data_IF_836101979420
#
_entry.id   IF_836101979420
#
_cell.length_a   1.000
_cell.length_b   1.000
_cell.length_c   1.000
_cell.angle_alpha   90.00
_cell.angle_beta   90.00
_cell.angle_gamma   90.00
#
_symmetry.space_group_name_H-M   'P 1'
#
loop_
_entity.id
_entity.type
_entity.pdbx_description
1 polymer ?
#
# COMPACT_ATOMS: atom_id res chain seq x y z
N UNK A 1 -2.14 20.01 5.21
CA UNK A 1 -1.26 18.43 5.08
C UNK A 1 -1.64 18.27 3.49
N UNK A 2 -0.19 17.56 2.91
CA UNK A 2 -0.39 17.04 1.75
C UNK A 2 -0.21 15.71 1.45
N UNK A 3 -1.25 15.28 0.72
CA UNK A 3 -1.15 13.90 0.51
C UNK A 3 -0.96 13.42 -0.97
N UNK A 4 -0.49 12.09 -0.90
CA UNK A 4 -0.06 11.35 -2.46
C UNK A 4 -0.75 10.16 -2.68
N UNK A 5 -0.86 9.74 -3.66
CA UNK A 5 -1.26 8.44 -4.13
C UNK A 5 -0.25 7.22 -3.55
N UNK A 6 -0.53 5.98 -3.27
CA UNK A 6 0.17 5.20 -2.58
C UNK A 6 1.58 4.96 -3.31
N UNK A 7 2.51 5.25 -2.79
CA UNK A 7 3.65 4.67 -3.81
C UNK A 7 4.19 3.16 -3.44
N UNK A 8 4.42 2.21 -4.27
CA UNK A 8 4.81 0.89 -4.35
C UNK A 8 6.50 0.90 -4.30
N UNK A 9 7.21 1.48 -4.68
CA UNK A 9 8.68 1.65 -4.69
C UNK A 9 9.11 1.93 -3.17
N UNK A 10 8.24 3.29 -2.95
CA UNK A 10 8.62 4.03 -1.16
C UNK A 10 8.14 3.04 -0.74
N UNK A 11 7.04 2.42 -0.61
CA UNK A 11 6.57 1.33 0.56
C UNK A 11 7.46 0.48 0.60
N UNK A 12 7.79 -0.19 -0.33
CA UNK A 12 8.61 -1.31 -0.20
C UNK A 12 10.09 -1.23 0.14
N UNK A 13 10.63 0.36 -0.02
CA UNK A 13 11.86 0.91 0.18
C UNK A 13 11.70 1.17 1.85
N UNK A 14 10.44 1.97 2.41
CA UNK A 14 10.91 2.24 3.59
C UNK A 14 10.48 0.78 4.70
N UNK A 15 9.61 -0.23 4.14
CA UNK A 15 9.76 -1.85 4.98
C UNK A 15 10.72 -2.48 4.75
N UNK A 16 11.91 -2.33 3.75
CA UNK A 16 13.10 -2.77 4.01
C UNK A 16 14.40 -2.34 5.09
N UNK A 17 13.64 -0.90 4.93
CA UNK A 17 14.54 -0.40 6.27
C UNK A 17 13.87 -0.21 7.47
N UNK A 18 12.63 -0.85 7.68
CA UNK A 18 12.30 -1.28 8.96
C UNK A 18 11.53 -1.81 9.64
N UNK A 19 12.25 -3.59 8.33
CA UNK A 19 12.24 -4.67 8.43
C UNK A 19 11.06 -5.14 9.08
N UNK A 20 9.57 -4.52 8.02
CA UNK A 20 8.00 -4.53 8.01
C UNK A 20 8.03 -6.04 7.82
N UNK A 21 7.01 -7.09 8.71
CA UNK A 21 6.32 -8.29 8.27
C UNK A 21 4.90 -8.32 7.96
N UNK A 22 3.82 -7.38 8.36
CA UNK A 22 2.59 -6.88 7.74
C UNK A 22 2.03 -5.56 7.36
N UNK A 23 1.08 -5.48 7.31
CA UNK A 23 0.80 -4.09 7.12
C UNK A 23 -0.19 -3.93 7.74
N UNK A 24 -0.62 -2.47 8.31
CA UNK A 24 -1.87 -2.46 8.76
C UNK A 24 -2.51 -0.98 8.04
N UNK A 25 -3.38 -1.72 7.17
CA UNK A 25 -4.04 -0.86 6.23
C UNK A 25 -5.07 -0.12 7.02
N UNK A 26 -5.08 1.50 6.88
CA UNK A 26 -5.83 2.66 7.50
C UNK A 26 -6.49 3.76 6.23
N UNK A 27 -7.70 4.13 6.90
CA UNK A 27 -8.10 5.04 6.15
C UNK A 27 -8.40 5.13 4.70
N UNK A 28 -8.64 3.95 4.51
CA UNK A 28 -9.68 3.65 3.38
C UNK A 28 -10.61 3.80 3.19
N UNK A 29 -11.27 4.58 4.37
CA UNK A 29 -13.17 5.04 3.95
C UNK A 29 -12.61 6.22 3.31
N UNK A 30 -11.62 7.28 2.77
CA UNK A 30 -11.51 8.16 2.34
C UNK A 30 -11.40 7.97 0.46
N UNK A 31 -11.43 6.78 0.08
CA UNK A 31 -11.02 6.22 -1.20
C UNK A 31 -12.26 5.42 -1.76
N UNK A 32 -13.14 5.45 -1.14
CA UNK A 32 -14.51 4.74 -1.07
C UNK A 32 -15.79 5.08 -2.18
N UNK A 33 -16.28 4.33 -3.12
CA UNK A 33 -16.76 4.81 -4.43
C UNK A 33 -16.38 4.56 -5.04
N UNK A 34 -14.83 4.84 -5.45
CA UNK A 34 -13.90 4.69 -6.78
C UNK A 34 -14.44 3.67 -7.12
N UNK A 35 -14.30 3.36 -8.83
CA UNK A 35 -14.23 2.00 -9.63
C UNK A 35 -12.62 1.94 -9.42
N UNK A 36 -11.23 2.55 -9.35
CA UNK A 36 -10.28 2.22 -9.73
C UNK A 36 -9.70 3.53 -8.37
N UNK A 37 -7.99 3.23 -8.25
CA UNK A 37 -7.45 3.93 -7.03
C UNK A 37 -5.90 3.68 -8.20
N UNK A 38 -5.81 5.02 -8.40
CA UNK A 38 -4.21 5.13 -8.65
C UNK A 38 -3.20 5.00 -7.67
N UNK A 39 -2.40 3.83 -8.41
CA UNK A 39 -1.53 3.22 -7.25
C UNK A 39 0.09 3.84 -7.97
N UNK A 40 1.11 4.08 -7.75
CA UNK A 40 2.40 4.65 -8.13
C UNK A 40 3.16 3.26 -7.70
N UNK A 41 3.52 2.74 -9.21
CA UNK A 41 4.09 1.56 -9.32
C UNK A 41 5.75 1.32 -9.94
N UNK A 42 6.18 2.57 -9.85
CA UNK A 42 7.32 3.08 -10.75
C UNK A 42 7.92 4.52 -10.79
N UNK A 43 8.90 4.47 -11.37
CA UNK A 43 8.98 6.06 -11.81
C UNK A 43 10.19 5.72 -13.08
N UNK A 44 9.72 7.25 -13.60
CA UNK A 44 10.55 7.41 -15.31
C UNK A 44 11.46 8.45 -14.79
N UNK A 45 12.94 8.32 -15.51
CA UNK A 45 13.52 9.46 -15.54
C UNK A 45 13.79 9.40 -16.64
N UNK A 46 13.75 10.48 -17.60
CA UNK A 46 13.87 10.43 -18.70
C UNK A 46 13.02 9.13 -19.68
N UNK A 47 13.74 8.05 -20.10
CA UNK A 47 13.36 6.88 -21.18
C UNK A 47 13.52 5.92 -19.85
N UNK A 48 14.07 5.97 -19.11
CA UNK A 48 14.01 4.93 -18.35
C UNK A 48 13.19 4.53 -17.04
N UNK A 49 12.77 3.51 -16.96
CA UNK A 49 11.77 3.15 -16.29
C UNK A 49 12.30 2.43 -14.87
N UNK A 50 12.33 3.25 -14.07
CA UNK A 50 12.62 2.44 -12.00
C UNK A 50 11.84 1.99 -11.35
N UNK A 51 12.24 0.59 -10.96
CA UNK A 51 11.09 -0.02 -9.91
C UNK A 51 11.58 0.16 -8.58
N UNK A 52 12.56 1.14 -8.35
CA UNK A 52 13.33 1.80 -6.86
C UNK A 52 13.24 3.38 -7.03
N UNK A 53 13.34 3.76 -5.92
CA UNK A 53 14.21 5.28 -5.65
C UNK A 53 15.35 5.65 -6.27
N UNK A 54 15.76 6.63 -6.92
CA UNK A 54 16.85 7.05 -7.26
C UNK A 54 18.03 7.34 -6.31
N UNK A 55 19.12 7.18 -6.04
CA UNK A 55 19.94 7.53 -4.74
C UNK A 55 20.31 8.99 -4.61
N UNK A 56 20.40 9.62 -6.02
CA UNK A 56 20.87 10.89 -5.94
C UNK A 56 19.62 12.08 -5.92
N UNK A 57 19.20 13.04 -5.29
CA UNK A 57 18.85 13.85 -5.01
C UNK A 57 18.06 14.82 -6.06
N UNK A 58 19.16 14.85 -7.44
CA UNK A 58 18.72 15.45 -8.77
C UNK A 58 18.18 14.46 -9.70
N UNK A 59 17.96 13.51 -9.41
CA UNK A 59 17.62 12.07 -10.13
C UNK A 59 16.21 12.15 -9.36
N UNK A 60 16.20 12.22 -8.23
CA UNK A 60 14.77 12.54 -7.11
C UNK A 60 13.73 12.99 -7.65
N UNK A 61 14.50 14.95 -8.02
CA UNK A 61 13.50 15.71 -8.55
C UNK A 61 13.37 15.41 -9.71
N UNK A 62 14.07 14.80 -10.50
CA UNK A 62 13.09 15.09 -12.07
C UNK A 62 12.68 13.45 -12.43
N UNK A 63 11.97 12.74 -11.28
CA UNK A 63 11.46 11.17 -11.85
C UNK A 63 10.50 12.10 -12.00
N UNK A 64 9.23 11.32 -13.14
CA UNK A 64 8.09 11.23 -12.62
C UNK A 64 7.20 9.98 -12.58
N UNK A 65 6.33 10.07 -11.90
CA UNK A 65 5.38 8.65 -11.18
C UNK A 65 5.14 7.93 -12.59
N UNK A 66 4.83 6.81 -12.38
CA UNK A 66 4.12 5.98 -13.02
C UNK A 66 3.16 5.48 -12.47
N UNK A 67 1.64 5.58 -12.95
CA UNK A 67 0.63 5.12 -12.41
C UNK A 67 -0.42 4.09 -12.87
N UNK A 68 -0.97 3.27 -12.01
CA UNK A 68 -1.32 2.03 -12.87
C UNK A 68 -2.66 2.48 -11.98
N UNK A 69 -3.89 1.70 -12.71
CA UNK A 69 -5.44 1.79 -11.78
C UNK A 69 -5.70 0.68 -11.49
N UNK A 70 -5.63 0.37 -9.78
CA UNK A 70 -5.92 -0.82 -9.14
C UNK A 70 -7.68 -0.52 -9.06
N UNK A 71 -7.92 -2.07 -8.90
CA UNK A 71 -9.43 -2.45 -7.89
C UNK A 71 -10.09 -1.07 -7.28
N UNK A 72 -11.21 -0.40 -7.20
CA UNK A 72 -11.36 0.50 -5.86
C UNK A 72 -12.53 -0.94 -5.60
N UNK A 73 -13.45 -0.29 -4.64
CA UNK A 73 -14.26 -0.91 -3.04
C UNK A 73 -15.57 0.47 -3.00
N UNK A 74 -16.47 -0.42 -3.21
CA UNK A 74 -17.44 0.10 -2.62
C UNK A 74 -17.54 0.26 -0.83
N UNK A 75 -17.10 -0.52 -0.24
CA UNK A 75 -17.26 -0.19 1.20
C UNK A 75 -16.22 -0.59 1.85
N UNK A 76 -15.57 -0.56 2.92
CA UNK A 76 -14.18 -1.05 3.82
C UNK A 76 -14.35 -2.04 4.76
N UNK A 77 -14.35 -3.01 3.44
CA UNK A 77 -14.32 -4.80 4.50
C UNK A 77 -13.10 -5.26 3.39
N UNK A 78 -13.45 -6.33 4.49
CA UNK A 78 -12.46 -7.48 3.49
C UNK A 78 -12.59 -7.93 2.76
N UNK A 79 -13.87 -8.65 2.26
CA UNK A 79 -14.43 -8.81 0.95
C UNK A 79 -14.36 -8.02 -0.37
N UNK A 80 -15.26 -6.56 -0.11
CA UNK A 80 -15.08 -5.54 -0.35
C UNK A 80 -13.38 -4.93 -1.29
N UNK A 81 -12.98 -5.37 -0.92
CA UNK A 81 -11.30 -4.70 -0.80
C UNK A 81 -9.94 -6.04 -1.28
N UNK A 82 -10.70 -7.13 -1.18
CA UNK A 82 -9.68 -8.18 -1.56
C UNK A 82 -8.94 -7.85 -2.53
N UNK A 83 -9.38 -7.38 -4.11
CA UNK A 83 -8.87 -6.94 -5.22
C UNK A 83 -7.69 -6.37 -4.96
N UNK A 84 -8.17 -5.35 -4.40
CA UNK A 84 -6.98 -3.91 -3.78
C UNK A 84 -5.65 -4.72 -3.02
N UNK A 85 -6.45 -5.50 -1.81
CA UNK A 85 -5.57 -6.23 -1.19
C UNK A 85 -4.43 -7.08 -1.42
N UNK A 86 -5.06 -7.99 -2.47
CA UNK A 86 -4.11 -8.83 -2.96
C UNK A 86 -3.34 -8.34 -3.78
N UNK A 87 -3.54 -7.37 -4.40
CA UNK A 87 -2.44 -6.88 -5.62
C UNK A 87 -1.37 -5.72 -4.77
N UNK A 88 -1.61 -5.04 -3.40
CA UNK A 88 -0.88 -4.77 -2.60
C UNK A 88 0.00 -6.04 -2.23
N UNK A 89 -0.55 -6.87 -1.50
CA UNK A 89 0.37 -7.90 -1.11
C UNK A 89 0.95 -8.45 -2.65
N UNK A 90 0.80 -8.72 -3.42
CA UNK A 90 1.70 -9.32 -4.66
C UNK A 90 2.63 -8.43 -5.15
N UNK A 91 2.52 -7.21 -5.09
CA UNK A 91 3.12 -5.92 -5.39
C UNK A 91 4.57 -5.74 -4.49
N UNK A 92 4.22 -5.68 -3.21
CA UNK A 92 5.53 -5.82 -2.35
C UNK A 92 5.76 -7.02 -1.75
N UNK A 93 5.03 -7.99 -1.60
CA UNK A 93 5.72 -9.39 -0.96
C UNK A 93 5.25 -9.15 0.42
N UNK A 94 4.27 -8.34 1.01
CA UNK A 94 4.22 -8.42 2.42
C UNK A 94 2.64 -8.28 2.43
N UNK A 95 2.09 -9.21 3.70
CA UNK A 95 0.87 -9.17 3.85
C UNK A 95 -0.09 -7.74 4.12
N UNK A 96 -0.95 -8.03 4.15
CA UNK A 96 -2.12 -7.22 5.29
C UNK A 96 -3.05 -7.65 6.00
N UNK A 97 -2.50 -7.56 7.14
CA UNK A 97 -2.57 -8.48 8.57
C UNK A 97 -4.02 -7.39 9.25
N UNK A 98 -4.23 -6.51 8.78
CA UNK A 98 -4.75 -5.79 9.99
C UNK A 98 -5.87 -4.34 8.90
N UNK A 99 -7.16 -4.52 8.96
CA UNK A 99 -7.52 -3.29 8.47
C UNK A 99 -8.62 -2.50 9.04
N UNK A 100 -8.16 -0.93 9.18
CA UNK A 100 -9.46 -0.46 9.98
C UNK A 100 -10.42 -0.03 8.80
N UNK A 101 -11.60 -0.05 9.74
CA UNK A 101 -12.73 -0.15 8.86
C UNK A 101 -13.55 1.15 9.32
N UNK A 102 -13.33 1.73 10.27
CA UNK A 102 -13.31 3.19 10.30
C UNK A 102 -12.78 3.63 12.07
N UNK A 103 -12.90 4.95 11.95
CA UNK A 103 -12.44 5.48 13.38
C UNK A 103 -12.34 4.94 14.53
N UNK A 104 -13.24 4.19 14.90
CA UNK A 104 -12.99 3.88 15.81
C UNK A 104 -11.75 2.41 16.41
N UNK A 105 -11.77 2.78 17.49
CA UNK A 105 -10.82 1.18 17.99
C UNK A 105 -11.18 -0.18 17.77
N UNK A 106 -12.59 -0.47 17.91
CA UNK A 106 -13.23 -1.68 17.65
C UNK A 106 -13.43 -1.60 15.96
N UNK A 107 -12.94 -0.50 15.46
CA UNK A 107 -13.50 -1.18 13.94
C UNK A 107 -12.09 -1.54 12.98
N UNK A 108 -11.81 -2.89 13.22
CA UNK A 108 -10.63 -2.86 12.78
C UNK A 108 -11.18 -4.84 12.27
N UNK A 109 -10.60 -5.27 11.40
CA UNK A 109 -10.27 -6.48 11.04
C UNK A 109 -8.96 -6.96 11.06
N UNK A 110 -9.21 -8.24 11.75
CA UNK A 110 -7.42 -9.06 11.96
C UNK A 110 -7.59 -10.23 10.90
N UNK A 111 -6.29 -9.87 9.70
CA UNK A 111 -6.30 -11.47 9.03
C UNK A 111 -5.68 -12.42 9.92
N UNK A 112 -5.90 -13.63 8.97
CA UNK A 112 -5.33 -15.20 9.79
C UNK A 112 -4.15 -14.92 9.96
N UNK A 113 -3.09 -14.08 8.67
CA UNK A 113 -1.72 -14.11 8.64
C UNK A 113 -0.95 -13.24 9.88
N UNK A 114 -1.61 -12.28 10.49
CA UNK A 114 -1.57 -11.56 11.83
C UNK A 114 -1.10 -12.54 13.03
N UNK A 115 -0.17 -12.99 13.62
CA UNK A 115 -0.07 -14.19 13.99
C UNK A 115 1.57 -13.83 14.93
N UNK A 116 1.57 -13.20 16.62
CA UNK A 116 2.80 -13.05 17.22
C UNK A 116 2.96 -14.15 17.82
N UNK A 117 4.32 -14.69 17.37
CA UNK A 117 4.63 -16.23 17.84
C UNK A 117 4.61 -16.64 19.37
N UNK A 118 4.88 -15.35 20.00
CA UNK A 118 5.10 -15.43 21.48
C UNK A 118 3.53 -16.02 22.52
N UNK A 119 2.55 -15.29 21.16
CA UNK A 119 0.87 -15.93 21.61
C UNK A 119 0.56 -17.04 21.14
N UNK A 120 1.41 -17.36 19.92
CA UNK A 120 0.55 -19.02 19.93
C UNK A 120 1.21 -19.86 20.63
N UNK A 121 2.36 -19.46 21.04
CA UNK A 121 2.84 -21.21 22.34
C UNK A 121 1.95 -20.90 23.30
#
# INVERSE_FOLDING_TARGET
RRVGWLDIPLLCYCAALNDIDSFALTKADVLTGRDTVPVVTGYRLGEELLESLPFSVADMEAIEPVVEQWPGWDQVDETAMQPFIERLESATGIPVSILSTGKRRDEVCIFAPFQVEGEVA
#
